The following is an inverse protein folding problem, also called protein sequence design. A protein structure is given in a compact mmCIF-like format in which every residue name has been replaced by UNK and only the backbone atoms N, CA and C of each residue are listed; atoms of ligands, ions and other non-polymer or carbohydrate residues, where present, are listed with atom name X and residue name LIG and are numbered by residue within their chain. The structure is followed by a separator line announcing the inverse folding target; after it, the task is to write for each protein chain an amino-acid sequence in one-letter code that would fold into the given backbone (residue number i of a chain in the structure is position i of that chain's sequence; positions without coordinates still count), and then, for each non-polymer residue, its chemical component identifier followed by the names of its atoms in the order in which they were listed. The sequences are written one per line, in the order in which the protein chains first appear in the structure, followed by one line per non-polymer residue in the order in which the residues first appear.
data_IF_963371305409
#
_entry.id   IF_963371305409
#
_cell.length_a   1.000
_cell.length_b   1.000
_cell.length_c   1.000
_cell.angle_alpha   90.00
_cell.angle_beta   90.00
_cell.angle_gamma   90.00
#
_symmetry.space_group_name_H-M   'P 1'
#
loop_
_entity.id
_entity.type
_entity.pdbx_description
1 polymer ?
#
# COMPACT_ATOMS: atom_id res chain seq x y z
N UNK A 1 23.57 8.44 4.16
CA UNK A 1 23.72 7.69 2.79
C UNK A 1 23.60 5.87 3.50
N UNK A 2 22.97 5.31 3.15
CA UNK A 2 23.13 3.39 3.35
C UNK A 2 22.84 2.93 1.97
N UNK A 3 23.50 2.93 1.18
CA UNK A 3 24.03 2.53 -0.07
C UNK A 3 23.74 0.13 0.29
N UNK A 4 22.27 0.00 0.16
CA UNK A 4 22.46 -1.50 0.02
C UNK A 4 21.12 -1.83 -1.33
N UNK A 5 21.86 -1.82 -2.38
CA UNK A 5 22.62 -3.21 -2.86
C UNK A 5 22.03 -4.54 -3.23
N UNK A 6 21.35 -4.94 -4.37
CA UNK A 6 20.89 -5.93 -4.73
C UNK A 6 22.21 -6.93 -4.35
N UNK A 7 21.89 -7.56 -3.79
CA UNK A 7 22.94 -8.92 -3.23
C UNK A 7 21.44 -10.31 -3.73
N UNK A 8 22.67 -10.95 -4.91
CA UNK A 8 22.10 -12.28 -5.56
C UNK A 8 22.16 -13.20 -4.38
N UNK A 9 20.57 -14.30 -4.39
CA UNK A 9 20.79 -15.27 -4.27
C UNK A 9 20.36 -16.09 -2.82
N UNK A 10 19.91 -15.10 -1.58
CA UNK A 10 19.29 -15.57 -0.60
C UNK A 10 18.31 -15.20 0.30
N UNK A 11 17.31 -16.37 1.21
CA UNK A 11 16.17 -16.14 1.50
C UNK A 11 15.98 -15.44 2.84
N UNK A 12 16.54 -13.80 2.94
CA UNK A 12 16.66 -13.26 4.28
C UNK A 12 15.66 -11.83 3.88
N UNK A 13 14.84 -11.94 2.79
CA UNK A 13 14.22 -11.06 2.75
C UNK A 13 13.17 -10.45 3.66
N UNK A 14 12.87 -11.82 4.92
CA UNK A 14 12.33 -11.42 5.83
C UNK A 14 12.27 -10.72 6.77
N UNK A 15 13.75 -11.00 7.54
CA UNK A 15 14.44 -10.26 8.55
C UNK A 15 14.92 -8.88 8.04
N UNK A 16 15.22 -8.30 7.27
CA UNK A 16 15.74 -6.83 7.31
C UNK A 16 14.30 -6.21 6.69
N UNK A 17 13.45 -6.60 6.38
CA UNK A 17 12.13 -6.00 5.96
C UNK A 17 11.55 -5.57 7.39
N UNK A 18 11.38 -6.54 8.23
CA UNK A 18 10.76 -6.46 9.39
C UNK A 18 11.56 -5.78 10.35
N UNK A 19 12.91 -5.77 10.36
CA UNK A 19 13.45 -4.90 11.20
C UNK A 19 13.45 -3.71 10.87
N UNK A 20 13.27 -3.35 10.03
CA UNK A 20 13.07 -1.82 9.46
C UNK A 20 11.62 -1.19 9.67
N UNK A 21 10.65 -2.13 9.70
CA UNK A 21 9.29 -1.68 10.36
C UNK A 21 9.48 -1.71 11.96
N UNK A 22 10.00 -2.88 12.33
CA UNK A 22 9.34 -2.60 13.89
C UNK A 22 10.46 -2.34 14.58
N UNK A 23 11.28 -1.40 14.41
CA UNK A 23 12.10 -0.49 15.37
C UNK A 23 12.12 -0.57 16.79
N UNK A 24 12.90 0.44 17.61
CA UNK A 24 12.34 0.80 19.15
C UNK A 24 10.88 1.69 19.20
N UNK A 25 10.80 2.61 18.25
CA UNK A 25 9.30 3.21 18.10
C UNK A 25 8.17 2.63 18.04
N UNK A 26 8.13 1.11 17.54
CA UNK A 26 7.00 0.28 17.27
C UNK A 26 5.62 0.38 18.09
N UNK A 27 6.28 -0.29 19.58
CA UNK A 27 5.14 0.04 20.55
C UNK A 27 4.19 1.38 20.68
N UNK A 28 4.68 2.32 20.62
CA UNK A 28 4.47 3.63 20.72
C UNK A 28 3.80 4.07 19.64
N UNK A 29 3.79 3.54 18.65
CA UNK A 29 2.53 4.10 17.15
C UNK A 29 1.44 3.38 17.20
N UNK A 30 0.52 4.49 16.94
CA UNK A 30 -1.22 4.19 16.66
C UNK A 30 -0.81 3.55 15.57
N UNK A 31 -2.50 2.85 15.37
CA UNK A 31 -2.78 2.18 14.13
C UNK A 31 -2.12 2.25 13.07
N UNK A 32 -2.63 4.06 12.76
CA UNK A 32 -2.79 4.28 11.41
C UNK A 32 -0.88 4.36 10.92
N UNK A 33 -0.37 5.38 12.05
CA UNK A 33 1.02 5.45 12.11
C UNK A 33 2.32 3.78 11.42
N UNK A 34 1.33 2.68 12.61
CA UNK A 34 2.05 1.44 12.19
C UNK A 34 1.70 1.15 10.37
N UNK A 35 0.87 1.28 9.93
CA UNK A 35 -0.15 1.31 8.66
C UNK A 35 1.07 1.86 7.76
N UNK A 36 1.23 3.15 8.12
CA UNK A 36 2.02 4.01 7.38
C UNK A 36 3.23 3.70 6.65
N UNK A 37 3.76 3.15 8.09
CA UNK A 37 5.18 2.40 7.93
C UNK A 37 5.57 1.54 7.65
N UNK A 38 4.64 0.63 7.49
CA UNK A 38 4.68 -0.43 6.90
C UNK A 38 4.36 -0.09 5.34
N UNK A 39 3.59 0.78 4.91
CA UNK A 39 3.63 1.04 3.23
C UNK A 39 4.69 1.79 2.81
N UNK A 40 5.00 2.70 3.87
CA UNK A 40 6.34 3.13 3.14
C UNK A 40 7.45 2.30 3.05
N UNK A 41 8.12 1.50 4.21
CA UNK A 41 8.50 0.27 3.81
C UNK A 41 8.53 -0.61 2.51
N UNK A 42 7.06 -1.17 2.33
CA UNK A 42 6.54 -1.46 1.18
C UNK A 42 7.31 -1.08 -0.24
N UNK A 43 7.43 0.35 -0.29
CA UNK A 43 7.51 1.02 -1.16
C UNK A 43 9.50 0.88 -1.92
N UNK A 44 9.95 0.87 -0.59
CA UNK A 44 11.23 0.64 -0.98
C UNK A 44 11.63 -1.42 -1.35
N UNK A 45 11.07 -2.09 -1.07
CA UNK A 45 11.21 -3.03 -1.24
C UNK A 45 10.53 -4.10 -2.78
N UNK A 46 9.27 -3.06 -3.23
CA UNK A 46 8.40 -2.95 -4.67
C UNK A 46 9.19 -2.63 -5.24
N UNK A 47 8.66 -2.83 -6.74
CA UNK A 47 8.99 -2.41 -7.86
C UNK A 47 8.82 -1.19 -8.03
N UNK A 48 9.43 -0.14 -8.66
CA UNK A 48 9.24 1.01 -8.39
C UNK A 48 8.05 1.85 -9.30
N UNK A 49 7.73 0.53 -10.39
CA UNK A 49 6.25 0.55 -11.11
C UNK A 49 4.98 0.22 -10.80
N UNK A 50 3.94 1.15 -10.29
CA UNK A 50 2.93 0.77 -9.41
C UNK A 50 2.04 0.10 -9.92
N UNK A 51 1.76 0.04 -10.93
CA UNK A 51 1.25 -1.30 -11.99
C UNK A 51 1.55 -2.74 -11.34
N UNK A 52 3.05 -2.52 -11.28
CA UNK A 52 3.69 -4.09 -10.95
C UNK A 52 3.68 -4.10 -9.79
N UNK A 53 3.97 -3.49 -8.81
CA UNK A 53 3.79 -3.13 -7.17
C UNK A 53 2.21 -3.80 -6.94
N UNK A 54 1.11 -2.80 -7.55
CA UNK A 54 -0.14 -3.22 -6.80
C UNK A 54 -0.05 -5.21 -7.95
N UNK A 55 -0.04 -5.70 -9.05
CA UNK A 55 0.14 -6.88 -9.31
C UNK A 55 0.89 -7.84 -8.22
N UNK A 56 2.24 -7.50 -7.52
CA UNK A 56 2.20 -8.42 -6.35
C UNK A 56 1.33 -8.59 -5.51
N UNK A 57 0.97 -7.03 -4.65
CA UNK A 57 -0.26 -7.14 -3.25
C UNK A 57 -1.09 -7.92 -3.91
N UNK A 58 -1.81 -7.91 -5.68
CA UNK A 58 -2.94 -8.56 -5.51
C UNK A 58 -2.88 -10.11 -5.42
N UNK A 59 -1.42 -10.51 -5.77
CA UNK A 59 -1.34 -12.14 -5.74
C UNK A 59 -1.32 -12.46 -3.83
N UNK A 60 -0.92 -11.68 -3.56
CA UNK A 60 -0.68 -11.63 -1.90
C UNK A 60 -1.96 -11.74 -1.25
N UNK A 61 -2.82 -10.87 -1.58
CA UNK A 61 -4.53 -11.05 -0.76
C UNK A 61 -5.12 -12.31 -1.89
N UNK A 62 -5.00 -12.41 -2.54
CA UNK A 62 -5.64 -13.49 -3.32
C UNK A 62 -5.78 -14.75 -2.74
N UNK A 63 -4.69 -15.19 -1.86
CA UNK A 63 -3.98 -16.10 -1.19
C UNK A 63 -4.74 -16.37 -0.09
N UNK A 64 -5.55 -14.70 0.68
CA UNK A 64 -6.36 -14.49 1.97
C UNK A 64 -7.91 -15.13 1.59
N UNK A 65 -8.34 -15.90 2.86
CA UNK A 65 -9.84 -15.78 2.93
C UNK A 65 -10.60 -14.53 2.94
N UNK A 66 -11.34 -14.85 1.68
CA UNK A 66 -12.34 -13.55 1.77
C UNK A 66 -13.52 -13.18 2.79
N UNK A 67 -13.27 -11.78 2.96
CA UNK A 67 -14.95 -11.74 4.52
C UNK A 67 -14.44 -12.11 5.38
N UNK A 68 -12.98 -12.13 5.66
CA UNK A 68 -12.29 -12.19 6.47
C UNK A 68 -11.54 -10.71 7.18
N UNK A 69 -12.48 -9.53 7.90
CA UNK A 69 -11.65 -8.46 7.87
C UNK A 69 -10.47 -8.25 8.91
N UNK A 70 -9.52 -8.12 8.52
CA UNK A 70 -8.18 -7.97 9.30
C UNK A 70 -7.77 -6.52 9.34
N UNK A 71 -7.78 -5.91 10.45
CA UNK A 71 -7.26 -4.47 10.59
C UNK A 71 -5.42 -4.94 10.08
N UNK A 72 -4.63 -5.98 10.39
CA UNK A 72 -3.73 -5.99 9.58
C UNK A 72 -3.31 -5.93 8.03
N UNK A 73 -4.57 -5.85 7.59
CA UNK A 73 -4.17 -5.70 6.08
C UNK A 73 -4.35 -4.48 5.65
N UNK A 74 -5.00 -3.35 6.74
CA UNK A 74 -4.77 -2.01 6.04
C UNK A 74 -3.75 -1.46 5.47
N UNK A 75 -2.56 -1.95 5.74
CA UNK A 75 -2.01 -1.59 4.50
C UNK A 75 -1.58 -1.83 2.90
N UNK A 76 -2.37 -2.19 2.83
CA UNK A 76 -3.44 -2.75 1.11
C UNK A 76 -3.70 -1.43 0.52
N UNK A 77 -4.97 -0.80 1.08
CA UNK A 77 -5.13 0.38 0.45
C UNK A 77 -4.50 1.58 1.07
N UNK A 78 -3.40 1.52 2.44
CA UNK A 78 -2.83 1.91 2.37
C UNK A 78 -1.97 2.42 1.09
N UNK A 79 -1.48 1.53 0.56
CA UNK A 79 0.06 1.53 -0.37
C UNK A 79 -1.14 2.49 -1.74
N UNK A 80 -2.33 1.88 -1.76
CA UNK A 80 -3.02 3.15 -2.86
C UNK A 80 -2.94 4.18 -2.67
N UNK A 81 -3.55 4.82 -1.23
CA UNK A 81 -3.08 5.82 -1.10
C UNK A 81 -2.02 6.56 -0.99
N UNK A 82 -0.69 6.00 -0.97
CA UNK A 82 0.61 6.48 -0.96
C UNK A 82 1.07 6.51 -2.51
N UNK A 83 0.42 5.51 -3.49
CA UNK A 83 1.44 5.85 -4.68
C UNK A 83 0.72 5.79 -5.93
N UNK A 84 -0.65 5.71 -5.82
CA UNK A 84 -1.62 5.30 -6.83
C UNK A 84 -2.62 6.65 -6.95
N UNK A 85 -2.38 8.12 -6.36
CA UNK A 85 -2.60 9.24 -6.61
C UNK A 85 -2.73 10.31 -8.21
N UNK A 86 -1.86 9.66 -8.90
CA UNK A 86 -1.35 10.37 -10.23
C UNK A 86 -2.75 9.71 -11.00
N UNK A 87 -2.97 10.24 -11.91
CA UNK A 87 -4.03 11.11 -12.92
C UNK A 87 -4.08 9.56 -13.50
N UNK A 88 -3.20 9.28 -14.06
CA UNK A 88 -2.90 7.95 -14.81
C UNK A 88 -3.19 6.98 -13.88
N UNK A 89 -3.28 6.60 -13.13
CA UNK A 89 -3.29 5.37 -11.93
C UNK A 89 -4.31 5.36 -11.16
N UNK A 90 -5.49 6.36 -11.94
CA UNK A 90 -7.34 6.43 -11.19
C UNK A 90 -7.86 4.87 -11.33
N UNK A 91 -7.94 4.61 -12.57
CA UNK A 91 -8.81 3.67 -12.83
C UNK A 91 -8.46 2.37 -12.27
N UNK A 92 -6.56 2.36 -12.16
CA UNK A 92 -6.19 0.78 -11.07
C UNK A 92 -6.16 1.23 -10.01
N UNK A 93 -5.99 2.29 -9.49
CA UNK A 93 -6.30 2.90 -7.61
C UNK A 93 -7.75 2.23 -7.46
N UNK A 94 -8.91 2.87 -7.79
CA UNK A 94 -10.38 2.48 -7.61
C UNK A 94 -10.50 1.04 -7.60
N UNK A 95 -9.58 0.19 -8.70
CA UNK A 95 -10.54 -1.07 -8.85
C UNK A 95 -9.39 -1.71 -7.83
N UNK A 96 -8.26 -1.50 -7.50
CA UNK A 96 -7.57 -1.88 -6.28
C UNK A 96 -8.26 -1.91 -4.85
N UNK A 97 -8.84 -0.29 -4.24
CA UNK A 97 -9.58 -0.03 -3.12
C UNK A 97 -10.99 -0.97 -3.18
N UNK A 98 -11.45 -0.77 -4.35
CA UNK A 98 -12.73 -1.90 -4.31
C UNK A 98 -12.29 -3.30 -3.66
N UNK A 99 -11.20 -4.07 -4.79
CA UNK A 99 -10.79 -5.33 -3.91
C UNK A 99 -10.58 -5.76 -2.93
N UNK A 100 -9.64 -4.83 -2.36
CA UNK A 100 -9.18 -4.52 -0.91
C UNK A 100 -10.31 -4.77 0.16
N UNK A 101 -11.25 -3.87 -0.01
CA UNK A 101 -11.96 -3.86 0.89
C UNK A 101 -13.07 -4.60 1.34
N UNK A 102 -12.93 -5.82 0.65
CA UNK A 102 -13.57 -7.47 0.80
C UNK A 102 -12.47 -7.94 1.62
N UNK A 103 -11.00 -7.54 2.31
CA UNK A 103 -10.55 -7.41 2.95
C UNK A 103 -10.13 -7.26 4.26
N UNK A 104 -10.79 -5.49 4.41
CA UNK A 104 -10.11 -4.47 5.00
C UNK A 104 -11.14 -3.51 4.94
N UNK A 105 -10.82 -1.93 5.03
CA UNK A 105 -11.85 -1.18 4.74
C UNK A 105 -10.47 -0.16 4.43
N UNK A 106 -11.13 0.67 3.14
CA UNK A 106 -10.19 1.40 2.27
C UNK A 106 -10.60 2.82 2.81
N UNK A 107 -11.72 3.29 3.64
CA UNK A 107 -12.22 4.64 4.08
C UNK A 107 -11.16 5.84 4.36
N UNK A 108 -9.84 5.43 4.60
CA UNK A 108 -8.67 6.23 4.80
C UNK A 108 -8.27 6.56 3.19
N UNK A 109 -7.67 5.35 2.70
CA UNK A 109 -7.20 5.48 0.99
C UNK A 109 -8.38 6.15 0.29
N UNK A 110 -9.29 6.19 0.36
CA UNK A 110 -9.87 6.68 -0.92
C UNK A 110 -10.12 8.32 -0.62
N UNK A 111 -10.19 8.88 0.65
CA UNK A 111 -10.52 10.20 0.50
C UNK A 111 -9.37 11.25 -0.65
N UNK A 112 -7.94 11.30 -0.27
CA UNK A 112 -7.22 11.97 -1.51
C UNK A 112 -8.36 11.80 -3.12
N UNK A 113 -8.77 10.70 -3.50
CA UNK A 113 -9.13 10.55 -4.32
C UNK A 113 -10.78 11.33 -4.66
N UNK A 114 -11.13 11.66 -3.95
CA UNK A 114 -13.04 12.30 -4.33
C UNK A 114 -12.61 13.78 -4.24
N UNK A 115 -11.13 14.32 -3.95
CA UNK A 115 -10.69 15.65 -4.10
C UNK A 115 -10.42 15.71 -5.41
N UNK A 116 -10.82 14.42 -6.53
CA UNK A 116 -10.16 14.32 -8.01
C UNK A 116 -11.57 14.27 -8.90
N UNK A 117 -12.48 13.80 -7.95
CA UNK A 117 -13.81 14.19 -8.61
C UNK A 117 -14.36 15.31 -8.54
N UNK A 118 -14.56 16.39 -7.46
CA UNK A 118 -14.95 17.74 -7.58
C UNK A 118 -14.29 18.18 -8.92
N UNK A 119 -12.39 18.45 -9.14
CA UNK A 119 -11.90 19.12 -10.20
C UNK A 119 -12.34 18.56 -11.44
N UNK A 120 -12.42 17.26 -12.11
CA UNK A 120 -12.79 16.93 -12.99
C UNK A 120 -14.00 17.54 -13.51
N UNK A 121 -15.18 17.74 -12.83
CA UNK A 121 -16.47 18.17 -13.54
C UNK A 121 -16.02 19.82 -13.61
N UNK A 122 -15.36 20.50 -12.95
CA UNK A 122 -14.76 21.86 -13.10
C UNK A 122 -13.82 21.93 -14.73
N UNK A 123 -13.14 20.71 -14.99
CA UNK A 123 -12.46 20.57 -16.32
C UNK A 123 -12.83 20.60 -17.63
N UNK A 124 -14.42 20.23 -17.09
CA UNK A 124 -15.42 19.02 -18.35
C UNK A 124 -15.98 20.27 -19.10
N UNK A 125 -16.24 21.62 -18.60
CA UNK A 125 -16.93 22.47 -18.93
C UNK A 125 -16.34 23.57 -19.87
#
# INVERSE_FOLDING_TARGET
MKLGGYRSGQLWINDDFIADIMDETWDVLELKARMRRITINLGEYLPSDYEHALGILDKTIAEYPVGCVDSGLLYFPDFVEMYGQDECHWDLSMAALERYTQYSTAEFAVRPFMHWGEFALYLSD
#
